data_IF_017536930041
#
_entry.id   IF_017536930041
#
_cell.length_a   1.000
_cell.length_b   1.000
_cell.length_c   1.000
_cell.angle_alpha   90.00
_cell.angle_beta   90.00
_cell.angle_gamma   90.00
#
_symmetry.space_group_name_H-M   'P 1'
#
loop_
_entity.id
_entity.type
_entity.pdbx_description
1 polymer ?
#
# COMPACT_ATOMS: atom_id res chain seq x y z
N UNK A 1 -47.27 43.83 23.43
CA UNK A 1 -46.39 43.03 23.67
C UNK A 1 -46.97 42.47 22.01
N UNK A 2 -45.62 43.03 20.92
CA UNK A 2 -45.27 42.99 19.59
C UNK A 2 -44.32 42.24 19.04
N UNK A 3 -44.54 40.95 18.78
CA UNK A 3 -43.71 39.91 18.18
C UNK A 3 -43.50 40.21 16.78
N UNK A 4 -42.09 41.09 16.68
CA UNK A 4 -41.78 41.21 15.58
C UNK A 4 -40.65 40.12 14.68
N UNK A 5 -42.23 39.01 13.79
CA UNK A 5 -41.58 38.37 13.22
C UNK A 5 -40.87 38.64 12.09
N UNK A 6 -39.40 38.22 12.12
CA UNK A 6 -38.40 38.56 11.10
C UNK A 6 -38.41 38.12 9.89
N UNK A 7 -38.66 38.67 8.70
CA UNK A 7 -39.02 38.25 7.62
C UNK A 7 -38.54 36.93 6.91
N UNK A 8 -38.74 36.19 6.13
CA UNK A 8 -38.18 35.38 5.68
C UNK A 8 -37.07 34.99 4.76
N UNK A 9 -37.14 36.30 4.26
CA UNK A 9 -35.67 36.84 3.55
C UNK A 9 -34.37 37.26 4.38
N UNK A 10 -34.82 37.41 4.86
CA UNK A 10 -33.37 37.54 6.17
C UNK A 10 -32.89 36.24 6.96
N UNK A 11 -33.98 34.83 7.06
CA UNK A 11 -33.93 34.22 6.95
C UNK A 11 -32.82 33.39 6.00
N UNK A 12 -33.13 33.52 4.78
CA UNK A 12 -32.26 32.76 3.42
C UNK A 12 -30.91 33.67 3.79
N UNK A 13 -30.88 34.52 3.94
CA UNK A 13 -29.34 35.61 3.88
C UNK A 13 -28.10 35.52 5.03
N UNK A 14 -28.84 34.70 6.00
CA UNK A 14 -27.68 33.81 7.16
C UNK A 14 -27.43 32.50 6.90
N UNK A 15 -27.99 31.62 5.61
CA UNK A 15 -27.06 30.26 6.13
C UNK A 15 -25.55 31.12 5.72
N UNK A 16 -25.43 30.80 7.16
CA UNK A 16 -23.80 30.41 6.91
C UNK A 16 -23.24 29.71 6.06
N UNK A 17 -22.05 30.53 5.28
CA UNK A 17 -21.63 28.92 4.67
C UNK A 17 -20.73 28.36 5.32
N UNK A 18 -21.38 27.64 6.15
CA UNK A 18 -20.84 26.47 7.50
C UNK A 18 -18.90 26.42 6.42
N UNK A 19 -18.02 26.51 6.91
CA UNK A 19 -16.79 26.27 6.27
C UNK A 19 -16.76 24.90 6.35
N UNK A 20 -16.67 24.38 5.14
CA UNK A 20 -16.19 23.03 5.50
C UNK A 20 -15.58 22.56 6.13
N UNK A 21 -16.11 21.56 7.04
CA UNK A 21 -14.23 21.40 7.44
C UNK A 21 -13.59 20.43 6.89
N UNK A 22 -11.70 20.85 7.56
CA UNK A 22 -11.02 20.22 6.45
C UNK A 22 -10.29 19.66 7.57
N UNK A 23 -10.10 18.61 6.60
CA UNK A 23 -9.30 17.49 7.14
C UNK A 23 -8.06 17.08 6.50
N UNK A 24 -7.03 17.11 7.11
CA UNK A 24 -5.54 16.36 6.67
C UNK A 24 -5.68 15.19 6.80
N UNK A 25 -5.54 14.02 5.74
CA UNK A 25 -5.30 12.17 5.90
C UNK A 25 -3.70 11.97 5.52
N UNK A 26 -3.02 12.01 5.96
CA UNK A 26 -1.69 11.84 6.09
C UNK A 26 -1.56 9.87 5.72
N UNK A 27 -1.16 9.77 4.46
CA UNK A 27 -1.02 8.51 3.67
C UNK A 27 -2.16 8.01 2.86
N UNK A 28 -1.61 7.84 1.38
CA UNK A 28 -2.75 7.56 0.43
C UNK A 28 -2.77 5.83 -0.03
N UNK A 29 -2.13 5.56 1.15
CA UNK A 29 -2.39 4.10 1.08
C UNK A 29 -4.24 3.19 1.34
N UNK A 30 -4.57 2.18 0.92
CA UNK A 30 -6.15 1.98 1.36
C UNK A 30 -6.77 2.61 2.63
N UNK A 31 -6.00 2.35 3.93
CA UNK A 31 -7.07 3.28 5.06
C UNK A 31 -7.21 4.13 4.59
N UNK A 32 -5.83 5.29 4.49
CA UNK A 32 -6.42 6.85 4.17
C UNK A 32 -7.28 7.32 3.05
N UNK A 33 -6.89 6.30 2.14
CA UNK A 33 -7.86 6.60 0.89
C UNK A 33 -9.66 6.16 0.67
N UNK A 34 -9.55 4.88 2.04
CA UNK A 34 -10.78 4.73 2.30
C UNK A 34 -11.57 6.28 3.45
N UNK A 35 -10.79 6.80 4.04
CA UNK A 35 -10.85 7.26 4.89
C UNK A 35 -11.63 8.87 4.46
N UNK A 36 -10.42 9.49 3.13
CA UNK A 36 -10.33 10.34 2.78
C UNK A 36 -11.90 10.23 1.69
N UNK A 37 -12.14 9.49 1.04
CA UNK A 37 -13.48 9.22 0.08
C UNK A 37 -14.78 9.23 1.48
N UNK A 38 -14.47 8.43 2.65
CA UNK A 38 -15.78 8.31 3.39
C UNK A 38 -16.25 9.87 3.73
N UNK A 39 -14.97 10.64 4.81
CA UNK A 39 -15.01 11.76 4.56
C UNK A 39 -15.56 13.18 3.78
N UNK A 40 -15.36 12.55 2.59
CA UNK A 40 -15.69 13.92 1.35
C UNK A 40 -17.00 13.47 0.93
N UNK A 41 -17.78 12.32 0.71
CA UNK A 41 -18.97 12.08 0.73
C UNK A 41 -19.81 12.55 1.81
N UNK A 42 -19.48 12.46 3.17
CA UNK A 42 -20.45 13.14 3.98
C UNK A 42 -19.86 14.72 4.37
N UNK A 43 -19.01 15.06 3.09
CA UNK A 43 -19.29 16.72 2.92
C UNK A 43 -18.00 17.77 3.59
N UNK A 44 -17.07 16.54 3.83
CA UNK A 44 -15.73 17.16 4.53
C UNK A 44 -15.17 17.69 3.80
N UNK A 45 -14.42 18.70 3.76
CA UNK A 45 -13.13 19.05 3.10
C UNK A 45 -11.89 18.20 2.94
N UNK A 46 -11.31 17.41 2.16
CA UNK A 46 -10.48 16.31 2.32
C UNK A 46 -9.32 16.89 1.83
N UNK A 47 -7.67 17.19 2.37
CA UNK A 47 -6.68 16.90 1.42
C UNK A 47 -5.64 15.62 2.15
N UNK A 48 -5.32 14.72 1.55
CA UNK A 48 -4.33 13.77 1.59
C UNK A 48 -3.21 13.98 1.24
N UNK A 49 -2.03 13.97 2.49
CA UNK A 49 -0.58 13.69 1.98
C UNK A 49 0.31 12.89 1.95
N UNK A 50 0.66 12.25 0.75
CA UNK A 50 1.87 11.17 1.23
C UNK A 50 2.89 11.67 0.53
N UNK A 51 4.16 11.16 0.77
CA UNK A 51 5.83 10.90 0.46
C UNK A 51 5.88 10.35 -1.11
N UNK A 52 4.83 9.25 -0.74
CA UNK A 52 5.17 8.61 -2.23
C UNK A 52 4.26 9.74 -3.52
N UNK A 53 4.77 9.14 -4.71
CA UNK A 53 4.84 9.79 -6.01
C UNK A 53 3.50 9.40 -6.52
N UNK A 54 2.33 8.49 -6.34
CA UNK A 54 1.31 8.11 -5.82
C UNK A 54 0.90 7.50 -5.06
N UNK A 55 -0.65 6.99 -5.37
CA UNK A 55 -1.32 6.47 -4.19
C UNK A 55 -1.14 4.94 -4.07
N UNK A 56 -1.81 4.16 -2.93
CA UNK A 56 -1.37 2.69 -2.94
C UNK A 56 -0.50 2.06 -1.87
N UNK A 57 0.61 3.13 -1.39
CA UNK A 57 1.21 2.69 -0.65
C UNK A 57 2.02 1.30 -0.40
N UNK A 58 1.79 0.24 0.31
CA UNK A 58 1.39 -1.42 0.29
C UNK A 58 1.18 -2.10 -0.89
N UNK A 59 0.16 -1.30 -1.88
CA UNK A 59 -0.56 -2.05 -2.80
C UNK A 59 -0.03 -1.14 -3.76
N UNK A 60 0.73 -0.59 -3.87
CA UNK A 60 1.04 0.16 -5.17
C UNK A 60 1.75 -0.83 -6.18
N UNK A 61 1.51 -0.40 -7.35
CA UNK A 61 2.19 -1.00 -8.33
C UNK A 61 3.62 -0.57 -9.43
N UNK A 62 4.62 -1.06 -9.58
CA UNK A 62 5.58 -0.72 -9.72
C UNK A 62 5.80 -1.12 -11.06
N UNK A 63 6.03 0.57 -12.08
CA UNK A 63 6.49 0.06 -13.38
C UNK A 63 8.26 0.32 -13.62
N UNK A 64 8.72 -0.65 -14.53
CA UNK A 64 9.83 -0.75 -14.52
C UNK A 64 10.07 -0.55 -16.56
N UNK A 65 11.34 -0.70 -17.55
CA UNK A 65 11.26 -0.58 -18.34
C UNK A 65 11.95 -1.70 -18.73
N UNK A 66 11.57 -2.62 -19.53
CA UNK A 66 12.52 -4.21 -20.17
C UNK A 66 13.55 -3.54 -21.03
N UNK A 67 14.52 -4.23 -21.10
CA UNK A 67 15.85 -4.18 -22.20
C UNK A 67 15.30 -3.78 -23.29
N UNK A 68 13.90 -4.39 -23.98
CA UNK A 68 13.15 -4.12 -24.96
C UNK A 68 12.41 -2.60 -25.31
N UNK A 69 12.60 -2.12 -24.05
CA UNK A 69 11.83 -1.17 -24.45
C UNK A 69 10.09 -0.94 -23.80
N UNK A 70 9.61 -2.20 -23.49
CA UNK A 70 8.70 -2.36 -23.28
C UNK A 70 8.26 -2.29 -21.60
N UNK A 71 7.07 -1.75 -21.32
CA UNK A 71 6.21 -1.66 -20.10
C UNK A 71 6.29 -2.63 -19.41
N UNK A 72 7.32 -3.09 -18.01
CA UNK A 72 6.75 -3.66 -17.15
C UNK A 72 6.04 -3.49 -15.47
N UNK A 73 4.82 -3.61 -15.44
CA UNK A 73 4.29 -3.41 -14.11
C UNK A 73 3.86 -4.50 -13.18
N UNK A 74 4.12 -4.43 -11.95
CA UNK A 74 4.22 -5.56 -11.10
C UNK A 74 3.72 -4.58 -9.72
N UNK A 75 3.02 -5.79 -9.41
CA UNK A 75 2.26 -5.40 -8.02
C UNK A 75 2.95 -6.42 -6.84
N UNK A 76 4.05 -5.08 -6.58
CA UNK A 76 5.32 -5.55 -5.39
C UNK A 76 4.78 -5.76 -4.21
N UNK A 77 3.76 -5.17 -4.05
CA UNK A 77 3.16 -5.40 -2.29
C UNK A 77 2.39 -6.36 -1.95
N UNK A 78 1.10 -5.64 -1.81
CA UNK A 78 -0.02 -6.61 -1.38
C UNK A 78 -0.26 -7.41 -2.54
N UNK A 79 -0.20 -8.69 -2.68
CA UNK A 79 -0.38 -10.05 -3.71
C UNK A 79 -2.07 -10.07 -4.21
N UNK A 80 -2.86 -9.93 -2.99
CA UNK A 80 -3.95 -9.63 -3.31
C UNK A 80 -4.39 -9.85 -1.99
N UNK A 81 -5.93 -9.52 -1.67
CA UNK A 81 -7.04 -9.26 -0.37
C UNK A 81 -8.34 -10.29 -0.48
N UNK A 82 -8.50 -11.00 0.98
CA UNK A 82 -9.72 -11.55 1.10
C UNK A 82 -10.30 -10.95 2.14
N UNK A 83 -11.60 -11.11 1.87
CA UNK A 83 -12.61 -10.62 2.86
C UNK A 83 -13.48 -11.70 3.27
N UNK A 84 -13.61 -10.93 4.83
CA UNK A 84 -14.73 -11.90 5.32
C UNK A 84 -15.69 -11.22 6.27
N UNK A 85 -15.02 -9.87 6.47
CA UNK A 85 -16.44 -9.31 7.21
C UNK A 85 -17.67 -8.14 6.17
N UNK A 86 -19.11 -8.41 5.98
CA UNK A 86 -19.90 -8.04 5.88
C UNK A 86 -19.82 -6.46 5.28
N UNK A 87 -19.54 -5.66 5.95
CA UNK A 87 -19.48 -4.45 5.62
C UNK A 87 -18.08 -4.21 4.92
N UNK A 88 -16.76 -4.62 4.86
CA UNK A 88 -16.22 -4.55 3.42
C UNK A 88 -16.75 -5.38 2.43
N UNK A 89 -17.22 -6.28 2.52
CA UNK A 89 -17.82 -6.97 1.42
C UNK A 89 -18.68 -6.01 0.66
N UNK A 90 -19.86 -5.41 1.70
CA UNK A 90 -20.38 -4.31 0.25
C UNK A 90 -19.32 -3.30 -0.09
N UNK A 91 -18.50 -3.10 0.45
CA UNK A 91 -17.53 -1.62 -0.37
C UNK A 91 -16.51 -2.80 -1.57
N UNK A 92 -16.68 -3.94 -1.32
CA UNK A 92 -15.57 -4.58 -2.62
C UNK A 92 -16.64 -4.86 -3.72
N UNK A 93 -17.94 -5.03 -3.36
CA UNK A 93 -19.07 -4.96 -4.58
C UNK A 93 -19.09 -3.57 -5.31
N UNK A 94 -18.92 -2.46 -4.19
CA UNK A 94 -18.94 -1.37 -4.98
C UNK A 94 -18.24 -1.35 -5.74
N UNK A 95 -16.81 -1.42 -5.40
CA UNK A 95 -15.52 -1.08 -5.82
C UNK A 95 -15.59 -2.25 -7.07
N UNK A 96 -16.18 -3.38 -7.21
CA UNK A 96 -16.49 -4.45 -8.31
C UNK A 96 -17.40 -3.62 -9.26
N UNK A 97 -18.39 -3.27 -9.06
CA UNK A 97 -19.05 -2.62 -10.02
C UNK A 97 -19.33 -1.44 -10.88
N UNK A 98 -17.75 -0.79 -9.95
CA UNK A 98 -16.90 0.19 -10.42
C UNK A 98 -15.61 -0.26 -11.26
N UNK A 99 -15.70 -1.29 -11.43
CA UNK A 99 -14.68 -1.79 -12.47
C UNK A 99 -13.16 -1.87 -12.18
N UNK A 100 -13.23 -0.97 -10.37
CA UNK A 100 -11.45 -1.20 -9.70
C UNK A 100 -11.13 -2.69 -9.07
N UNK A 101 -11.89 -3.63 -9.04
CA UNK A 101 -11.47 -4.62 -8.01
C UNK A 101 -12.08 -5.86 -9.02
N UNK A 102 -11.71 -6.94 -8.94
CA UNK A 102 -11.81 -8.03 -9.68
C UNK A 102 -11.36 -9.47 -8.87
N UNK A 103 -12.40 -10.37 -8.93
CA UNK A 103 -12.27 -11.76 -8.57
C UNK A 103 -10.98 -12.60 -9.03
N UNK A 104 -9.22 -12.53 -7.87
CA UNK A 104 -8.60 -13.50 -9.15
C UNK A 104 -8.79 -15.00 -8.77
N UNK A 105 -9.32 -15.25 -9.90
CA UNK A 105 -9.62 -16.63 -10.40
C UNK A 105 -8.64 -17.75 -10.91
N UNK A 106 -7.68 -18.13 -9.62
CA UNK A 106 -6.63 -18.60 -10.20
C UNK A 106 -6.38 -20.42 -9.34
N UNK A 107 -5.84 -21.27 -9.26
CA UNK A 107 -5.20 -22.40 -8.56
C UNK A 107 -4.01 -21.82 -7.69
N UNK A 108 -3.96 -22.13 -6.36
CA UNK A 108 -3.30 -21.76 -5.13
C UNK A 108 -2.52 -22.95 -4.83
N UNK A 109 -1.23 -22.95 -4.50
CA UNK A 109 -0.60 -23.96 -3.44
C UNK A 109 0.19 -24.35 -2.43
N UNK A 110 0.49 -24.81 -1.93
CA UNK A 110 2.00 -24.70 -0.78
C UNK A 110 3.13 -25.51 -1.51
N UNK A 111 4.09 -25.12 -1.35
CA UNK A 111 5.27 -26.22 -1.72
C UNK A 111 6.33 -26.39 -0.32
N UNK A 112 6.44 -27.46 -0.63
CA UNK A 112 7.85 -27.82 0.58
C UNK A 112 9.36 -27.92 0.12
N UNK A 113 10.06 -27.05 0.31
CA UNK A 113 11.51 -27.06 -0.34
C UNK A 113 12.50 -28.04 0.55
N UNK A 114 11.86 -28.80 1.62
CA UNK A 114 12.71 -29.57 1.87
C UNK A 114 12.15 -31.41 1.44
N UNK A 115 10.98 -31.16 1.10
CA UNK A 115 10.95 -32.77 0.38
C UNK A 115 11.16 -32.54 -1.26
N UNK A 116 10.77 -30.86 -1.60
CA UNK A 116 10.95 -30.57 -3.20
C UNK A 116 9.43 -31.13 -3.64
N UNK A 117 7.93 -30.95 -3.09
CA UNK A 117 6.91 -31.35 -3.28
C UNK A 117 6.08 -30.60 -3.26
N UNK A 118 5.29 -30.38 -3.60
CA UNK A 118 3.64 -29.77 -3.58
C UNK A 118 2.84 -30.54 -2.48
N UNK A 119 2.45 -30.20 -1.23
CA UNK A 119 1.81 -30.76 -0.32
C UNK A 119 0.42 -30.50 -0.24
N UNK A 120 -0.44 -29.37 -1.33
CA UNK A 120 -1.64 -29.66 -1.96
C UNK A 120 -1.81 -28.19 -2.70
N UNK A 121 -3.03 -28.14 -3.41
CA UNK A 121 -3.56 -27.46 -4.12
C UNK A 121 -4.76 -27.20 -3.58
N UNK A 122 -5.24 -25.90 -3.75
CA UNK A 122 -6.45 -25.43 -3.14
C UNK A 122 -7.44 -25.71 -4.22
N UNK A 123 -8.90 -26.39 -3.86
CA UNK A 123 -9.38 -26.40 -4.22
C UNK A 123 -10.91 -25.87 -4.80
N UNK A 124 -11.88 -25.98 -5.29
CA UNK A 124 -12.51 -25.08 -5.43
C UNK A 124 -13.69 -24.90 -4.51
N UNK A 125 -14.00 -23.58 -3.77
CA UNK A 125 -14.89 -23.28 -2.52
C UNK A 125 -13.53 -22.49 -1.45
N UNK A 126 -12.63 -22.50 -1.73
CA UNK A 126 -11.78 -21.44 -1.02
C UNK A 126 -12.19 -19.79 -0.66
N UNK A 127 -11.77 -18.89 -0.09
CA UNK A 127 -11.88 -17.70 0.29
C UNK A 127 -11.74 -16.89 -1.12
N UNK A 128 -12.18 -16.53 -1.01
CA UNK A 128 -12.08 -15.39 -3.29
C UNK A 128 -11.43 -14.36 -2.76
N UNK A 129 -10.16 -14.20 -3.53
CA UNK A 129 -9.16 -13.19 -3.53
C UNK A 129 -9.83 -12.56 -4.56
N UNK A 130 -8.93 -11.12 -4.11
CA UNK A 130 -9.63 -10.00 -5.13
C UNK A 130 -8.36 -9.22 -5.24
N UNK A 131 -8.72 -8.50 -6.16
CA UNK A 131 -6.83 -7.50 -7.04
C UNK A 131 -7.63 -6.76 -7.54
N UNK A 132 -6.93 -5.78 -7.20
CA UNK A 132 -7.50 -3.94 -8.23
C UNK A 132 -6.91 -4.33 -9.70
N UNK A 133 -7.92 -3.32 -10.86
CA UNK A 133 -7.94 -3.55 -11.96
C UNK A 133 -7.96 -1.94 -12.88
N UNK A 134 -6.25 -2.00 -13.49
CA UNK A 134 -5.67 -2.88 -13.91
C UNK A 134 -4.63 -2.81 -13.02
N UNK A 135 -4.41 -2.29 -11.71
CA UNK A 135 -3.49 -2.57 -10.94
C UNK A 135 -3.62 -3.01 -9.32
N UNK A 136 -3.08 -3.11 -8.42
CA UNK A 136 -3.62 -3.42 -7.15
C UNK A 136 -4.18 -1.73 -6.36
N UNK A 137 -2.97 -0.92 -6.97
CA UNK A 137 -3.29 0.49 -6.60
C UNK A 137 -4.90 1.12 -7.19
N UNK A 138 -5.10 0.42 -8.23
CA UNK A 138 -6.42 0.96 -8.40
C UNK A 138 -7.45 1.70 -7.76
N UNK A 139 -7.87 0.76 -6.68
CA UNK A 139 -8.63 1.00 -5.65
C UNK A 139 -7.95 2.47 -4.60
N UNK A 140 -6.74 2.88 -4.30
CA UNK A 140 -6.40 3.97 -3.90
C UNK A 140 -6.63 4.81 -4.95
N UNK A 141 -6.11 4.68 -5.81
CA UNK A 141 -5.94 5.95 -7.06
C UNK A 141 -7.57 6.14 -7.10
N UNK A 142 -8.43 5.20 -7.29
CA UNK A 142 -10.30 6.32 -7.61
C UNK A 142 -10.07 6.50 -6.80
N UNK A 143 -10.41 6.14 -5.33
CA UNK A 143 -10.36 7.03 -3.56
C UNK A 143 -9.99 8.48 -3.43
N UNK A 144 -8.55 7.95 -4.37
CA UNK A 144 -7.66 9.63 -4.46
C UNK A 144 -8.75 10.76 -5.56
N UNK A 145 -9.10 10.43 -5.97
CA UNK A 145 -9.80 11.12 -6.65
C UNK A 145 -11.04 10.96 -6.84
N UNK A 146 -12.04 11.07 -5.74
CA UNK A 146 -13.04 11.20 -5.36
C UNK A 146 -13.75 12.65 -5.79
N UNK A 147 -15.02 13.12 -5.60
CA UNK A 147 -15.14 14.24 -5.51
C UNK A 147 -15.04 14.87 -3.92
N UNK A 148 -14.38 15.64 -3.66
CA UNK A 148 -14.21 16.84 -2.31
C UNK A 148 -12.66 16.13 -1.85
N UNK A 149 -12.09 15.15 -2.48
CA UNK A 149 -10.95 14.83 -1.98
C UNK A 149 -9.99 15.52 -2.84
N UNK A 150 -8.85 16.28 -2.51
CA UNK A 150 -7.78 17.00 -3.07
C UNK A 150 -6.29 15.96 -2.73
N UNK A 151 -5.75 15.57 -3.23
CA UNK A 151 -4.34 14.32 -3.18
C UNK A 151 -3.19 15.41 -3.60
N UNK A 152 -2.22 15.25 -2.56
CA UNK A 152 -0.63 15.73 -2.57
C UNK A 152 0.21 14.92 -2.46
N UNK A 153 0.43 13.96 -3.80
CA UNK A 153 1.79 13.19 -3.40
C UNK A 153 3.32 13.91 -3.77
N UNK A 154 4.09 13.08 -3.58
CA UNK A 154 5.41 13.43 -3.55
C UNK A 154 6.07 14.39 -1.94
N UNK A 155 4.80 14.69 -1.26
CA UNK A 155 4.69 15.79 0.09
C UNK A 155 4.73 14.77 0.97
N UNK A 156 6.35 14.63 1.57
CA UNK A 156 6.10 13.61 3.20
C UNK A 156 5.81 14.89 4.14
N UNK A 157 4.64 14.73 5.17
CA UNK A 157 4.94 15.55 6.09
C UNK A 157 5.89 15.25 7.27
N UNK A 158 6.56 16.46 7.41
CA UNK A 158 7.68 16.36 8.52
C UNK A 158 7.72 17.00 9.84
N UNK A 159 6.06 17.58 9.93
CA UNK A 159 5.88 17.90 11.38
C UNK A 159 4.45 18.68 11.27
N UNK A 160 3.31 18.20 12.57
CA UNK A 160 2.42 18.17 12.78
C UNK A 160 2.16 19.28 14.12
N UNK A 161 1.65 20.34 14.08
CA UNK A 161 1.85 21.21 15.11
C UNK A 161 0.14 21.24 15.83
N UNK A 162 -0.15 21.39 16.59
CA UNK A 162 -1.26 21.63 17.65
C UNK A 162 -1.08 23.20 18.15
N UNK A 163 -2.05 23.96 17.66
CA UNK A 163 -2.14 25.30 17.85
C UNK A 163 -3.46 25.83 19.06
N UNK A 164 -3.29 26.29 19.79
CA UNK A 164 -4.23 26.85 20.66
C UNK A 164 -5.69 27.69 19.80
N UNK A 165 -5.76 27.80 18.90
CA UNK A 165 -6.33 28.35 17.83
C UNK A 165 -7.89 27.82 17.47
N UNK A 166 -8.54 28.64 16.45
CA UNK A 166 -9.59 27.67 15.77
C UNK A 166 -9.37 27.03 15.23
N UNK A 167 -8.52 26.75 14.16
CA UNK A 167 -8.45 25.82 12.93
C UNK A 167 -6.85 25.06 13.61
N UNK A 168 -6.40 24.06 14.70
CA UNK A 168 -5.46 23.63 15.01
C UNK A 168 -4.40 23.22 14.75
N UNK A 169 -4.72 22.44 13.33
CA UNK A 169 -3.22 21.67 13.11
C UNK A 169 -2.93 22.25 12.03
N UNK A 170 -1.35 22.51 12.16
CA UNK A 170 -0.30 23.23 11.32
C UNK A 170 0.40 22.20 10.62
N UNK A 171 0.37 22.07 9.16
CA UNK A 171 0.94 21.00 9.03
C UNK A 171 2.51 21.32 7.90
N UNK A 172 3.55 21.03 8.05
CA UNK A 172 4.50 21.11 7.74
C UNK A 172 5.21 19.89 7.11
N UNK A 173 5.53 20.43 5.38
CA UNK A 173 6.21 19.38 4.87
C UNK A 173 7.79 18.38 4.80
N UNK A 174 8.76 17.74 4.50
CA UNK A 174 9.79 17.47 4.90
C UNK A 174 10.65 18.75 3.79
N UNK A 175 10.37 19.36 3.50
CA UNK A 175 11.33 20.86 2.58
C UNK A 175 11.17 22.03 3.34
N UNK A 176 10.49 21.77 4.42
CA UNK A 176 9.78 22.99 5.48
C UNK A 176 8.67 23.90 5.02
N UNK A 177 8.10 23.48 3.38
CA UNK A 177 7.13 24.34 3.24
C UNK A 177 5.51 24.16 4.28
N UNK A 178 4.80 25.46 4.24
CA UNK A 178 3.52 25.79 5.26
C UNK A 178 2.18 24.69 4.51
N UNK A 179 2.16 23.96 4.49
CA UNK A 179 1.06 23.66 4.11
C UNK A 179 -0.33 23.64 4.39
N UNK A 180 -0.12 24.84 5.15
CA UNK A 180 -1.36 25.11 5.64
C UNK A 180 -2.12 24.44 7.14
N UNK A 181 -3.36 24.87 7.28
CA UNK A 181 -4.03 24.38 8.67
C UNK A 181 -5.63 23.66 8.38
N UNK A 182 -5.85 22.64 9.29
CA UNK A 182 -7.30 22.30 9.23
C UNK A 182 -7.52 21.60 10.56
N UNK A 183 -8.45 21.35 10.58
CA UNK A 183 -9.69 21.17 11.56
C UNK A 183 -9.21 19.82 12.45
N UNK A 184 -8.65 18.69 11.56
CA UNK A 184 -8.40 17.49 12.17
C UNK A 184 -7.96 16.99 11.26
N UNK A 185 -6.59 16.10 12.02
CA UNK A 185 -5.84 15.11 11.32
C UNK A 185 -6.14 13.54 11.48
N UNK A 186 -5.89 12.53 9.73
CA UNK A 186 -5.78 11.31 10.64
C UNK A 186 -4.64 10.75 10.35
N UNK A 187 -4.10 10.49 10.76
CA UNK A 187 -2.94 9.32 10.63
C UNK A 187 -3.17 8.13 10.15
N UNK A 188 -2.68 7.66 9.05
CA UNK A 188 -3.04 6.32 8.26
C UNK A 188 -1.87 5.41 8.18
N UNK A 189 -0.88 5.86 8.80
CA UNK A 189 0.17 4.93 9.39
C UNK A 189 1.33 5.29 10.30
N UNK A 190 1.64 4.07 11.12
CA UNK A 190 2.53 4.53 12.55
C UNK A 190 3.76 5.17 12.02
N UNK A 191 4.23 5.71 11.14
CA UNK A 191 5.54 5.99 10.66
C UNK A 191 5.43 7.55 11.33
N UNK A 192 4.23 8.08 11.05
CA UNK A 192 3.88 9.48 12.00
C UNK A 192 4.69 9.52 13.24
N UNK A 193 4.81 8.53 14.13
CA UNK A 193 5.27 8.47 15.53
C UNK A 193 6.61 7.48 15.63
N UNK A 194 6.49 6.79 14.97
CA UNK A 194 7.91 6.26 14.72
C UNK A 194 8.89 6.28 15.07
N UNK A 195 9.98 6.04 15.62
CA UNK A 195 11.49 6.15 15.75
C UNK A 195 12.08 6.04 14.33
N UNK A 196 11.57 5.13 13.65
CA UNK A 196 11.91 4.63 12.44
C UNK A 196 12.34 5.71 11.56
N UNK A 197 11.31 6.64 11.87
CA UNK A 197 10.92 7.79 10.74
C UNK A 197 12.46 8.70 10.79
N UNK A 198 12.87 8.97 11.84
CA UNK A 198 14.41 9.44 12.12
C UNK A 198 15.25 8.46 11.61
N UNK A 199 15.19 7.59 11.68
CA UNK A 199 16.63 6.16 11.34
C UNK A 199 16.44 6.49 9.70
N UNK A 200 15.55 6.56 9.11
CA UNK A 200 15.46 6.79 7.88
C UNK A 200 15.50 8.31 7.15
N UNK A 201 14.95 8.85 7.55
CA UNK A 201 14.89 10.17 7.09
C UNK A 201 15.62 11.56 7.87
N UNK A 202 16.20 11.26 9.02
CA UNK A 202 17.39 12.43 9.60
C UNK A 202 16.27 13.17 10.27
N UNK A 203 15.02 13.14 10.61
CA UNK A 203 13.91 14.21 11.07
C UNK A 203 13.47 13.55 11.92
N UNK A 204 12.65 13.84 13.49
CA UNK A 204 12.02 13.56 14.11
C UNK A 204 10.70 13.26 13.60
N UNK A 205 9.94 12.36 14.42
CA UNK A 205 8.60 11.76 13.49
C UNK A 205 7.78 13.27 13.89
N UNK A 206 6.83 12.72 13.16
CA UNK A 206 6.27 13.99 12.33
C UNK A 206 5.07 14.65 13.82
N UNK A 207 4.36 13.39 14.39
CA UNK A 207 3.63 13.67 15.18
C UNK A 207 4.24 13.48 16.69
N UNK A 208 4.61 14.72 17.53
CA UNK A 208 5.12 14.77 18.69
C UNK A 208 3.96 14.03 19.70
N UNK A 209 4.45 12.42 20.08
CA UNK A 209 3.26 11.82 21.06
C UNK A 209 3.27 12.37 22.91
N UNK A 210 3.72 13.20 22.81
CA UNK A 210 3.17 14.41 24.06
C UNK A 210 2.01 15.29 24.25
N UNK A 211 1.27 14.95 23.30
CA UNK A 211 0.20 15.19 22.31
C UNK A 211 -0.88 14.16 23.00
N UNK A 212 -0.14 13.14 22.89
CA UNK A 212 -1.53 11.81 23.05
C UNK A 212 -0.78 10.79 23.75
N UNK A 213 0.13 10.86 25.29
CA UNK A 213 0.72 9.97 25.87
C UNK A 213 -0.03 8.27 25.83
N UNK A 214 -1.23 8.48 26.31
CA UNK A 214 -2.45 7.05 25.69
C UNK A 214 -1.87 6.23 24.69
N UNK A 215 -1.73 7.02 23.51
CA UNK A 215 -1.33 6.07 22.29
C UNK A 215 -0.04 6.23 22.27
N UNK A 216 0.92 6.92 22.32
CA UNK A 216 2.40 6.47 22.64
C UNK A 216 3.04 5.01 22.91
N UNK A 217 2.54 4.57 24.31
CA UNK A 217 2.33 2.71 24.45
C UNK A 217 2.02 1.71 23.60
N UNK A 218 1.05 2.23 23.00
CA UNK A 218 0.29 1.23 22.10
C UNK A 218 1.08 1.11 20.94
N UNK A 219 1.54 2.34 20.53
CA UNK A 219 2.09 2.50 18.96
C UNK A 219 3.41 1.52 18.99
N UNK A 220 4.41 2.26 19.89
CA UNK A 220 5.77 1.41 20.17
C UNK A 220 5.36 -0.38 20.39
N UNK A 221 4.51 -0.66 20.78
CA UNK A 221 4.25 -2.33 20.71
C UNK A 221 3.95 -2.75 19.48
N UNK A 222 3.27 -2.14 18.56
CA UNK A 222 2.83 -2.63 17.13
C UNK A 222 4.03 -3.42 16.12
N UNK A 223 4.08 -4.08 16.37
CA UNK A 223 5.51 -5.22 15.26
C UNK A 223 4.97 -4.99 13.73
N UNK A 224 5.99 -4.97 13.28
CA UNK A 224 5.97 -4.95 11.44
C UNK A 224 7.39 -5.98 11.08
N UNK A 225 7.00 -6.76 10.35
CA UNK A 225 8.08 -7.45 9.90
C UNK A 225 8.33 -7.14 8.62
N UNK A 226 9.57 -6.89 8.40
CA UNK A 226 10.16 -6.62 7.03
C UNK A 226 9.93 -7.77 6.09
N UNK A 227 10.18 -7.50 4.93
CA UNK A 227 10.39 -8.34 3.70
C UNK A 227 10.57 -7.74 2.40
N UNK A 228 11.36 -8.00 1.57
CA UNK A 228 11.71 -7.95 0.16
C UNK A 228 10.84 -8.83 -0.88
N UNK A 229 10.48 -7.97 -1.88
CA UNK A 229 9.75 -8.74 -2.98
C UNK A 229 10.74 -8.33 -4.14
N UNK A 230 10.44 -10.06 -4.93
CA UNK A 230 11.34 -10.18 -6.06
C UNK A 230 10.80 -10.13 -7.17
N UNK A 231 10.92 -9.00 -8.15
CA UNK A 231 10.10 -8.82 -9.46
C UNK A 231 10.83 -9.13 -10.51
N UNK A 232 10.13 -10.45 -11.00
CA UNK A 232 10.49 -10.82 -12.43
C UNK A 232 9.67 -10.91 -13.51
N UNK A 233 10.49 -11.31 -14.69
CA UNK A 233 9.47 -11.59 -16.20
C UNK A 233 10.25 -12.00 -16.88
N UNK A 234 9.99 -13.34 -17.10
CA UNK A 234 9.83 -14.06 -18.28
C UNK A 234 9.49 -14.27 -19.89
N UNK A 235 10.01 -14.23 -20.32
CA UNK A 235 9.65 -14.34 -21.64
C UNK A 235 8.82 -15.21 -22.68
N UNK A 236 8.94 -16.77 -22.19
CA UNK A 236 8.26 -17.90 -22.05
C UNK A 236 7.29 -18.14 -20.97
N UNK A 237 6.05 -18.88 -20.91
CA UNK A 237 5.54 -19.25 -19.37
C UNK A 237 6.51 -20.20 -18.56
N UNK A 238 6.18 -20.19 -17.93
CA UNK A 238 7.16 -21.26 -16.28
C UNK A 238 5.48 -22.07 -15.95
N UNK A 239 5.34 -23.31 -17.36
CA UNK A 239 4.92 -24.49 -17.61
C UNK A 239 4.66 -25.30 -16.45
N UNK A 240 5.83 -25.49 -15.47
CA UNK A 240 6.41 -26.35 -14.66
C UNK A 240 5.84 -26.29 -13.61
N UNK A 241 5.50 -24.79 -13.46
CA UNK A 241 4.52 -24.79 -12.30
C UNK A 241 2.72 -24.98 -12.33
N UNK A 242 2.42 -25.74 -11.50
CA UNK A 242 1.22 -26.22 -11.97
C UNK A 242 -0.15 -25.47 -11.12
N UNK A 243 0.00 -24.12 -10.57
CA UNK A 243 -0.37 -23.17 -9.58
C UNK A 243 0.08 -21.91 -10.07
N UNK A 244 -0.69 -20.41 -9.96
CA UNK A 244 -0.23 -19.22 -9.78
C UNK A 244 -0.44 -18.31 -8.78
N UNK A 245 -0.62 -19.22 -7.68
CA UNK A 245 0.32 -18.67 -6.66
C UNK A 245 0.58 -19.57 -5.40
N UNK A 246 2.13 -19.37 -4.61
CA UNK A 246 2.01 -20.90 -4.29
C UNK A 246 2.50 -19.96 -2.69
N UNK A 247 2.54 -20.62 -1.46
CA UNK A 247 3.71 -20.69 -0.06
C UNK A 247 4.60 -21.70 -0.33
N UNK A 248 5.89 -20.84 0.23
CA UNK A 248 6.87 -22.03 0.51
C UNK A 248 7.21 -22.32 1.89
N UNK A 249 6.93 -23.79 2.14
CA UNK A 249 7.36 -24.14 3.66
C UNK A 249 8.77 -24.93 3.52
N UNK A 250 9.65 -24.45 4.71
CA UNK A 250 10.74 -25.06 5.38
C UNK A 250 11.69 -24.26 3.99
N UNK A 251 11.48 -22.62 3.92
CA UNK A 251 12.25 -22.07 3.23
C UNK A 251 12.78 -21.27 4.10
N UNK A 252 14.34 -21.10 3.87
CA UNK A 252 14.69 -19.78 4.59
C UNK A 252 15.04 -18.26 4.50
N UNK A 253 14.71 -18.32 2.68
CA UNK A 253 14.63 -17.18 1.99
C UNK A 253 13.08 -17.09 1.39
N UNK A 254 12.45 -17.40 1.05
CA UNK A 254 11.26 -17.33 0.33
C UNK A 254 10.24 -17.34 1.23
N UNK A 255 8.81 -16.78 1.05
CA UNK A 255 7.61 -17.22 2.06
C UNK A 255 6.80 -17.55 0.78
N UNK A 256 6.51 -16.62 0.09
CA UNK A 256 5.68 -16.74 -1.34
C UNK A 256 6.08 -16.34 -2.33
N UNK A 257 5.31 -16.59 -3.65
CA UNK A 257 5.20 -16.83 -5.03
C UNK A 257 4.36 -16.47 -5.55
N UNK A 258 3.92 -15.58 -6.84
CA UNK A 258 2.78 -15.25 -7.93
C UNK A 258 2.87 -14.64 -8.92
N UNK A 259 2.59 -15.39 -10.00
CA UNK A 259 2.19 -14.93 -11.47
C UNK A 259 0.86 -13.47 -11.69
N UNK A 260 1.77 -12.71 -10.98
CA UNK A 260 1.32 -10.98 -11.38
C UNK A 260 0.54 -11.08 -13.04
N UNK A 261 1.09 -11.84 -14.02
CA UNK A 261 0.37 -11.47 -15.40
C UNK A 261 -1.02 -12.23 -15.62
N UNK A 262 -1.55 -13.42 -14.41
CA UNK A 262 -2.95 -14.16 -14.53
C UNK A 262 -3.97 -13.04 -13.82
N UNK A 263 -3.54 -11.68 -13.23
CA UNK A 263 -4.20 -11.09 -12.45
C UNK A 263 -5.49 -10.31 -13.78
N UNK A 264 -6.24 -10.27 -13.49
CA UNK A 264 -7.35 -9.44 -14.04
C UNK A 264 -6.71 -8.32 -14.95
N UNK A 265 -7.09 -8.09 -16.07
CA UNK A 265 -6.67 -6.19 -16.30
C UNK A 265 -5.06 -6.37 -16.31
N UNK A 266 -4.02 -7.38 -16.21
CA UNK A 266 -2.60 -7.55 -16.49
C UNK A 266 -2.32 -7.54 -18.16
N UNK A 267 -1.56 -6.89 -18.58
CA UNK A 267 -0.90 -7.55 -20.02
C UNK A 267 0.07 -8.82 -20.13
N UNK A 268 -0.20 -9.77 -20.98
CA UNK A 268 -0.12 -10.89 -21.21
C UNK A 268 1.09 -10.93 -22.29
N UNK A 269 1.85 -9.68 -22.49
CA UNK A 269 3.28 -9.74 -23.06
C UNK A 269 4.47 -10.69 -22.98
N UNK A 270 4.16 -11.04 -21.68
CA UNK A 270 5.32 -11.38 -20.60
C UNK A 270 4.63 -12.20 -19.30
N UNK A 271 5.76 -13.50 -18.69
CA UNK A 271 4.78 -13.81 -17.70
C UNK A 271 5.71 -13.48 -17.07
N UNK A 272 5.15 -12.80 -15.94
CA UNK A 272 5.40 -11.95 -14.79
C UNK A 272 5.38 -12.74 -13.40
N UNK A 273 6.14 -12.89 -12.66
CA UNK A 273 6.67 -12.99 -10.89
C UNK A 273 6.69 -12.19 -9.77
N UNK A 274 5.84 -12.70 -8.75
CA UNK A 274 6.23 -11.73 -7.60
C UNK A 274 6.46 -12.71 -6.96
N UNK A 275 7.96 -12.52 -6.07
CA UNK A 275 8.56 -13.42 -5.07
C UNK A 275 8.54 -12.78 -3.73
N UNK A 276 8.22 -13.07 -2.45
CA UNK A 276 8.18 -12.55 -1.08
C UNK A 276 9.08 -13.22 -0.72
N UNK A 277 10.03 -12.97 0.52
CA UNK A 277 11.25 -13.03 1.25
C UNK A 277 10.01 -13.89 2.75
N UNK A 278 10.79 -14.51 3.44
CA UNK A 278 10.77 -14.96 4.98
C UNK A 278 11.35 -13.39 5.82
N UNK A 279 9.97 -12.97 6.71
CA UNK A 279 10.72 -11.83 7.42
C UNK A 279 12.36 -12.34 8.32
N UNK A 280 12.44 -13.08 8.84
CA UNK A 280 13.92 -14.01 8.66
C UNK A 280 14.96 -13.43 8.28
N UNK A 281 15.03 -13.95 7.31
CA UNK A 281 15.88 -13.24 5.90
C UNK A 281 16.03 -11.82 5.85
N UNK A 282 14.93 -10.84 5.65
CA UNK A 282 14.74 -9.63 5.89
C UNK A 282 15.42 -9.33 6.69
N UNK A 283 15.09 -9.46 8.21
CA UNK A 283 15.68 -9.32 9.19
C UNK A 283 17.11 -9.64 9.17
N UNK A 284 17.94 -10.63 8.55
CA UNK A 284 19.45 -10.65 8.39
C UNK A 284 20.16 -9.86 7.60
N UNK A 285 19.74 -9.40 6.54
CA UNK A 285 19.66 -8.31 5.53
C UNK A 285 20.01 -7.11 6.25
N UNK A 286 18.76 -6.43 7.08
CA UNK A 286 18.70 -5.32 7.58
C UNK A 286 19.44 -5.40 9.04
N UNK A 287 19.69 -5.90 9.59
CA UNK A 287 20.96 -6.23 10.50
C UNK A 287 22.63 -5.61 9.81
N UNK A 288 22.39 -6.24 8.73
CA UNK A 288 23.74 -5.76 7.92
C UNK A 288 24.11 -5.11 7.32
N UNK A 289 22.70 -4.00 6.69
CA UNK A 289 22.73 -3.13 5.85
C UNK A 289 22.20 -1.78 6.45
N UNK A 290 21.60 -2.20 7.66
CA UNK A 290 20.74 -0.72 8.03
C UNK A 290 19.48 -0.50 7.65
N UNK A 291 18.35 0.37 8.20
CA UNK A 291 17.48 0.84 7.62
C UNK A 291 17.48 1.76 6.15
N UNK A 292 18.61 2.45 6.26
CA UNK A 292 18.90 3.40 5.26
C UNK A 292 18.79 2.77 3.71
N UNK A 293 18.70 3.53 2.86
CA UNK A 293 18.15 3.37 1.49
C UNK A 293 19.30 2.38 1.26
N UNK A 294 18.96 1.05 0.51
CA UNK A 294 20.28 -0.30 -0.23
C UNK A 294 20.70 0.58 -1.58
N UNK A 295 21.95 0.08 -1.90
CA UNK A 295 22.47 0.52 -2.99
C UNK A 295 21.74 -0.55 -4.25
N UNK A 296 21.89 0.07 -5.14
CA UNK A 296 21.49 -0.81 -6.73
C UNK A 296 22.38 -2.00 -6.42
N UNK A 297 23.82 -2.52 -5.98
CA UNK A 297 24.24 -3.30 -5.63
C UNK A 297 23.81 -4.62 -4.83
N UNK A 298 23.83 -4.14 -3.49
CA UNK A 298 22.95 -4.73 -2.48
C UNK A 298 21.64 -5.18 -3.09
N UNK A 299 20.95 -4.67 -3.58
CA UNK A 299 19.74 -5.42 -4.30
C UNK A 299 19.56 -6.36 -5.09
N UNK A 300 20.88 -6.06 -6.02
CA UNK A 300 21.32 -7.02 -7.20
C UNK A 300 21.24 -8.25 -6.42
N UNK A 301 22.42 -8.05 -5.23
CA UNK A 301 23.01 -9.29 -4.30
C UNK A 301 21.48 -9.97 -3.95
N UNK A 302 20.61 -9.49 -3.35
CA UNK A 302 19.70 -10.03 -2.60
C UNK A 302 18.50 -10.86 -3.84
N UNK A 303 18.70 -9.71 -4.95
CA UNK A 303 17.95 -10.88 -6.23
C UNK A 303 18.10 -11.47 -6.48
N UNK A 304 19.85 -12.01 -6.81
CA UNK A 304 20.46 -13.16 -6.99
C UNK A 304 20.20 -14.58 -5.74
N UNK A 305 20.21 -13.76 -4.56
CA UNK A 305 19.53 -15.06 -3.63
C UNK A 305 18.08 -15.68 -3.44
N UNK A 306 17.46 -14.39 -4.10
CA UNK A 306 16.21 -14.64 -3.73
C UNK A 306 15.82 -15.73 -4.68
N UNK A 307 16.11 -15.24 -6.10
CA UNK A 307 15.61 -16.08 -7.18
C UNK A 307 16.68 -17.57 -7.54
N UNK A 308 17.71 -17.68 -6.91
CA UNK A 308 18.49 -19.27 -6.71
C UNK A 308 17.97 -19.86 -5.72
N UNK A 309 17.32 -19.02 -4.34
CA UNK A 309 16.18 -20.79 -3.73
C UNK A 309 15.17 -20.94 -5.09
N UNK A 310 14.22 -19.79 -5.34
CA UNK A 310 13.23 -20.32 -6.66
C UNK A 310 14.04 -21.58 -7.28
N UNK A 311 15.42 -21.65 -7.74
CA UNK A 311 15.79 -22.59 -9.07
C UNK A 311 15.50 -23.76 -7.58
N UNK A 312 16.32 -23.43 -6.63
CA UNK A 312 16.75 -24.76 -5.68
C UNK A 312 15.35 -25.16 -5.47
N UNK A 313 14.16 -24.88 -6.08
CA UNK A 313 13.45 -25.61 -5.23
C UNK A 313 12.77 -26.69 -6.76
N UNK A 314 13.56 -26.50 -7.77
CA UNK A 314 13.15 -27.16 -9.15
C UNK A 314 12.17 -26.34 -9.78
N UNK A 315 11.15 -25.60 -9.41
CA UNK A 315 9.94 -24.85 -10.15
C UNK A 315 10.62 -24.20 -11.57
N UNK A 316 11.67 -23.67 -11.54
CA UNK A 316 12.31 -22.85 -12.82
C UNK A 316 13.79 -23.06 -12.93
N UNK A 317 13.49 -23.45 -14.31
CA UNK A 317 14.97 -23.68 -14.92
C UNK A 317 15.22 -22.56 -15.87
N UNK A 318 14.39 -21.55 -16.28
CA UNK A 318 14.70 -20.58 -17.09
C UNK A 318 15.40 -19.37 -16.45
N UNK A 319 15.99 -18.34 -17.16
CA UNK A 319 16.43 -17.33 -16.58
C UNK A 319 15.27 -15.92 -16.35
N UNK A 320 14.86 -15.40 -15.97
CA UNK A 320 14.16 -14.13 -16.33
C UNK A 320 15.13 -13.22 -17.11
N UNK A 321 14.50 -11.95 -18.42
CA UNK A 321 15.41 -10.99 -18.56
C UNK A 321 15.05 -10.19 -18.06
N UNK A 322 14.15 -10.00 -16.77
CA UNK A 322 14.30 -8.85 -16.14
C UNK A 322 13.84 -9.12 -14.52
N UNK A 323 14.79 -8.75 -13.84
CA UNK A 323 14.98 -9.17 -12.17
C UNK A 323 14.92 -8.01 -11.08
N UNK A 324 14.24 -7.47 -10.39
CA UNK A 324 14.78 -6.31 -9.35
C UNK A 324 14.05 -6.70 -8.03
N UNK A 325 14.76 -6.64 -6.95
CA UNK A 325 14.65 -6.70 -5.41
C UNK A 325 13.86 -5.16 -5.36
N UNK A 326 12.84 -4.83 -4.42
CA UNK A 326 12.58 -3.78 -3.51
C UNK A 326 12.68 -4.40 -1.80
N UNK A 327 12.50 -3.72 -0.67
CA UNK A 327 12.46 -3.74 0.25
C UNK A 327 11.56 -2.83 0.97
N UNK A 328 10.13 -3.71 1.96
CA UNK A 328 9.36 -2.94 2.34
C UNK A 328 9.80 -3.06 3.97
#
# INVERSE_FOLDING_TARGET
MAATTISPAIRKQMSSVAVAMKVAVIGSGISGAVCASTLARNGVSVTIFDSGRGPGGRMSQRREIGEDGKELMFDHGAPFFCVSNSDAMALVHEWESRGFVSEWKQVFGSFDCASNKFLGIQQEGDAKKYVGVPGMNSISKALCNESGVKSMFGTGIAKMEWLEEEIPWLLTDSKGENLGRFDGVVASDKNIVSPRFTQVTGLPPPLDLSLVPELATKLQNIPVLPCFSLMLAFKEPLSSIPVKGLSFKNSEILSWAHCESTKPGRSTDSERWILHSTPDYANSVIAKTGLQKLSSETLNKISEEMFKEFQCSGLVSSLPFFMKAHRW
#
